data_IF_092575257450
#
_entry.id   IF_092575257450
#
_cell.length_a   1.000
_cell.length_b   1.000
_cell.length_c   1.000
_cell.angle_alpha   90.00
_cell.angle_beta   90.00
_cell.angle_gamma   90.00
#
_symmetry.space_group_name_H-M   'P 1'
#
loop_
_entity.id
_entity.type
_entity.pdbx_description
1 polymer ?
#
# COMPACT_ATOMS: atom_id res chain seq x y z
N UNK A 1 -58.63 14.57 0.06
CA UNK A 1 -58.94 13.37 -1.50
C UNK A 1 -58.92 12.57 -1.02
N UNK A 2 -59.73 11.91 -1.78
CA UNK A 2 -59.75 10.27 -1.81
C UNK A 2 -58.88 9.41 -2.65
N UNK A 3 -58.46 8.38 -2.82
CA UNK A 3 -58.54 7.68 -3.72
C UNK A 3 -58.33 6.06 -3.47
N UNK A 4 -59.21 5.23 -3.11
CA UNK A 4 -58.89 4.06 -2.66
C UNK A 4 -59.05 3.09 -4.11
N UNK A 5 -57.71 1.81 -4.32
CA UNK A 5 -58.01 1.44 -5.15
C UNK A 5 -58.15 -0.22 -4.57
N UNK A 6 -58.69 -0.80 -4.40
CA UNK A 6 -58.61 -2.40 -3.89
C UNK A 6 -58.86 -3.55 -5.07
N UNK A 7 -57.78 -4.16 -5.22
CA UNK A 7 -57.88 -5.58 -6.12
C UNK A 7 -57.38 -6.75 -5.59
N UNK A 8 -57.94 -7.69 -5.35
CA UNK A 8 -56.82 -8.82 -4.61
C UNK A 8 -57.11 -9.61 -5.78
N UNK A 9 -55.48 -10.62 -4.96
CA UNK A 9 -55.03 -12.27 -5.81
C UNK A 9 -55.25 -12.62 -4.52
N UNK A 10 -55.92 -14.00 -3.88
CA UNK A 10 -55.96 -14.98 -3.35
C UNK A 10 -55.00 -16.15 -3.91
N UNK A 11 -53.94 -16.56 -3.02
CA UNK A 11 -53.11 -17.77 -3.16
C UNK A 11 -53.03 -18.35 -1.48
N UNK A 12 -53.45 -19.62 -1.56
CA UNK A 12 -53.50 -20.37 -0.36
C UNK A 12 -52.15 -21.27 -0.70
N UNK A 13 -51.16 -21.30 0.53
CA UNK A 13 -50.33 -22.13 -0.09
C UNK A 13 -49.35 -22.19 1.02
N UNK A 14 -49.40 -23.22 2.07
CA UNK A 14 -48.67 -24.19 3.41
C UNK A 14 -47.58 -23.53 4.20
N UNK A 15 -47.68 -23.69 5.29
CA UNK A 15 -47.29 -23.33 6.33
C UNK A 15 -45.29 -23.59 5.89
N UNK A 16 -44.59 -22.06 6.04
CA UNK A 16 -43.36 -22.19 6.95
C UNK A 16 -42.80 -21.40 7.24
N UNK A 17 -42.78 -21.04 8.47
CA UNK A 17 -41.97 -20.16 9.06
C UNK A 17 -40.78 -20.15 9.14
N UNK A 18 -40.25 -19.87 7.94
CA UNK A 18 -38.99 -18.56 7.86
C UNK A 18 -38.60 -17.29 8.63
N UNK A 19 -38.24 -17.05 9.11
CA UNK A 19 -37.33 -16.39 9.72
C UNK A 19 -36.85 -15.46 8.79
N UNK A 20 -36.68 -13.77 8.33
CA UNK A 20 -35.90 -13.37 7.38
C UNK A 20 -34.35 -13.58 7.66
N UNK A 21 -33.92 -14.40 7.50
CA UNK A 21 -32.03 -14.74 7.36
C UNK A 21 -31.99 -13.08 6.58
N UNK A 22 -31.60 -12.34 7.08
CA UNK A 22 -30.66 -11.38 6.89
C UNK A 22 -29.85 -11.98 6.36
N UNK A 23 -29.47 -12.37 4.80
CA UNK A 23 -28.16 -13.34 4.48
C UNK A 23 -27.98 -11.47 4.17
N UNK A 24 -26.87 -11.35 4.99
CA UNK A 24 -25.84 -10.47 4.77
C UNK A 24 -25.03 -11.17 4.16
N UNK A 25 -24.95 -10.80 2.75
CA UNK A 25 -24.03 -11.55 1.52
C UNK A 25 -22.22 -10.30 2.45
N UNK A 26 -21.85 -11.06 3.12
CA UNK A 26 -20.45 -11.23 3.63
C UNK A 26 -19.88 -11.19 2.01
N UNK A 27 -19.46 -10.37 1.41
CA UNK A 27 -18.72 -10.18 0.44
C UNK A 27 -17.49 -10.65 1.01
N UNK A 28 -17.73 -11.90 0.56
CA UNK A 28 -16.00 -11.97 0.59
C UNK A 28 -15.12 -12.05 -0.01
N UNK A 29 -14.28 -10.82 0.55
CA UNK A 29 -13.45 -9.79 0.55
C UNK A 29 -12.50 -11.18 -0.01
N UNK A 30 -11.73 -10.62 -1.21
CA UNK A 30 -10.93 -11.47 -1.94
C UNK A 30 -10.00 -11.47 -1.38
N UNK A 31 -9.25 -11.52 0.08
CA UNK A 31 -8.44 -10.82 0.79
C UNK A 31 -7.40 -10.91 0.30
N UNK A 32 -6.30 -10.15 -1.20
CA UNK A 32 -5.74 -10.08 -2.53
C UNK A 32 -4.14 -10.61 -1.26
N UNK A 33 -4.02 -11.15 -1.35
CA UNK A 33 -2.64 -11.62 -0.58
C UNK A 33 -1.54 -10.60 -0.94
N UNK A 34 -1.34 -9.76 0.19
CA UNK A 34 0.01 -8.45 0.01
C UNK A 34 0.79 -9.27 -0.59
N UNK A 35 2.30 -8.53 -0.91
CA UNK A 35 2.89 -9.21 -1.33
C UNK A 35 4.00 -8.75 -0.04
N UNK A 36 4.62 -9.86 0.42
CA UNK A 36 5.62 -9.51 1.87
C UNK A 36 7.46 -9.03 0.71
N UNK A 37 7.18 -8.04 1.19
CA UNK A 37 8.62 -7.29 1.02
C UNK A 37 10.03 -8.08 1.37
N UNK A 38 9.62 -8.36 3.22
CA UNK A 38 10.94 -9.31 3.23
C UNK A 38 11.12 -10.56 2.67
N UNK A 39 10.60 -11.22 2.13
CA UNK A 39 10.76 -12.65 1.64
C UNK A 39 10.62 -12.50 -0.02
N UNK A 40 9.77 -11.19 -0.62
CA UNK A 40 10.03 -11.27 -2.50
C UNK A 40 11.06 -10.45 -2.67
N UNK A 41 11.67 -9.83 -2.29
CA UNK A 41 12.82 -8.72 -2.70
C UNK A 41 14.26 -9.48 -2.79
N UNK A 42 15.10 -9.92 -3.20
CA UNK A 42 16.02 -10.78 -3.37
C UNK A 42 17.08 -10.28 -2.71
N UNK A 43 18.33 -11.05 -2.17
CA UNK A 43 19.46 -9.73 -1.53
C UNK A 43 19.72 -9.51 -2.46
N UNK A 44 20.49 -9.98 -3.68
CA UNK A 44 21.06 -10.07 -5.07
C UNK A 44 20.59 -8.20 -5.19
N UNK A 45 18.98 -7.84 -5.16
CA UNK A 45 18.40 -6.51 -5.49
C UNK A 45 18.77 -5.65 -4.50
N UNK A 46 18.78 -5.59 -3.33
CA UNK A 46 19.26 -5.02 -1.75
C UNK A 46 20.62 -4.57 -2.03
N UNK A 47 21.80 -5.60 -2.48
CA UNK A 47 23.00 -5.23 -2.63
C UNK A 47 23.54 -4.63 -3.52
N UNK A 48 23.05 -4.87 -4.64
CA UNK A 48 22.95 -3.90 -6.14
C UNK A 48 22.80 -2.48 -5.36
N UNK A 49 21.49 -2.39 -4.39
CA UNK A 49 20.88 -0.88 -3.99
C UNK A 49 21.81 -0.37 -3.10
N UNK A 50 23.01 -1.45 -2.74
CA UNK A 50 23.66 -0.35 -1.36
C UNK A 50 23.11 -0.69 0.43
N UNK A 51 22.02 -1.43 0.17
CA UNK A 51 21.39 -2.27 1.50
C UNK A 51 21.94 -3.21 2.02
N UNK A 52 22.62 -3.51 3.05
CA UNK A 52 22.69 -4.77 4.32
C UNK A 52 21.75 -5.36 4.04
N UNK A 53 21.17 -7.04 3.35
CA UNK A 53 20.38 -7.88 3.41
C UNK A 53 20.08 -8.41 4.77
N UNK A 54 21.28 -8.23 5.49
CA UNK A 54 21.16 -9.01 7.16
C UNK A 54 20.68 -7.94 8.20
N UNK A 55 20.23 -6.17 7.61
CA UNK A 55 19.91 -5.51 8.77
C UNK A 55 18.24 -5.51 8.76
N UNK A 56 17.67 -6.62 7.49
CA UNK A 56 16.18 -6.41 7.71
C UNK A 56 15.45 -6.30 9.23
N UNK A 57 14.28 -5.68 9.35
CA UNK A 57 13.43 -5.28 9.94
C UNK A 57 11.74 -5.57 9.49
N UNK A 58 11.51 -6.32 10.10
CA UNK A 58 10.04 -6.72 9.65
C UNK A 58 8.71 -5.44 10.37
N UNK A 59 7.94 -4.57 9.72
CA UNK A 59 7.42 -3.85 10.69
C UNK A 59 8.26 -2.45 10.27
N UNK A 60 7.30 -1.69 11.08
CA UNK A 60 7.93 -0.33 11.78
C UNK A 60 8.31 -0.34 13.29
N UNK A 61 9.95 -0.23 13.06
CA UNK A 61 10.37 -0.53 14.59
C UNK A 61 10.30 -2.01 14.77
N UNK A 62 10.24 -2.94 14.20
CA UNK A 62 9.87 -4.14 14.76
C UNK A 62 8.64 -5.12 14.06
N UNK A 63 7.63 -3.87 14.63
CA UNK A 63 5.92 -3.92 15.08
C UNK A 63 5.57 -3.85 13.88
N UNK A 64 4.59 -5.05 13.06
CA UNK A 64 3.76 -5.51 12.02
C UNK A 64 2.41 -4.30 12.34
N UNK A 65 2.12 -3.67 11.34
CA UNK A 65 1.14 -2.63 10.48
C UNK A 65 0.08 -3.62 10.51
N UNK A 66 -0.92 -2.92 11.08
CA UNK A 66 -2.55 -4.28 10.18
C UNK A 66 -2.82 -3.94 9.05
N UNK A 67 -2.83 -4.56 8.22
CA UNK A 67 -3.33 -4.09 7.18
C UNK A 67 -1.72 -3.62 6.13
N UNK A 68 -1.06 -3.83 6.37
CA UNK A 68 0.59 -4.07 6.03
C UNK A 68 0.90 -4.98 5.94
N UNK A 69 1.99 -4.93 4.97
CA UNK A 69 2.92 -6.01 4.95
C UNK A 69 4.77 -4.74 4.65
N UNK A 70 5.47 -4.73 5.17
CA UNK A 70 6.41 -3.92 5.54
C UNK A 70 7.75 -4.45 5.70
N UNK A 71 8.71 -4.25 5.11
CA UNK A 71 10.46 -4.95 5.67
C UNK A 71 11.27 -3.16 5.25
N UNK A 72 12.06 -3.74 6.11
CA UNK A 72 12.66 -2.09 6.37
C UNK A 72 14.61 -2.93 6.05
N UNK A 73 15.63 -1.90 5.69
CA UNK A 73 17.25 -2.09 5.13
C UNK A 73 17.78 -1.17 5.61
N UNK A 74 18.64 -1.26 5.79
CA UNK A 74 20.40 -0.04 6.53
C UNK A 74 21.39 -0.08 5.29
N UNK A 75 21.35 1.12 4.70
CA UNK A 75 22.65 1.15 3.98
C UNK A 75 23.22 1.49 4.84
N UNK A 76 24.53 2.43 4.70
CA UNK A 76 25.66 3.02 5.32
C UNK A 76 25.04 4.42 5.49
N UNK A 77 24.48 5.18 5.29
CA UNK A 77 23.69 6.46 5.83
C UNK A 77 22.36 7.05 5.33
N UNK A 78 22.18 5.90 4.89
CA UNK A 78 20.04 6.05 4.39
C UNK A 78 19.20 4.63 4.72
N UNK A 79 18.12 4.38 5.19
CA UNK A 79 17.31 3.40 5.55
C UNK A 79 16.28 3.33 4.12
N UNK A 80 16.31 2.23 3.77
CA UNK A 80 14.98 2.06 3.08
C UNK A 80 13.77 1.01 3.42
N UNK A 81 12.27 1.37 3.51
CA UNK A 81 11.52 0.85 3.91
C UNK A 81 10.64 0.68 2.37
N UNK A 82 10.51 -0.89 2.40
CA UNK A 82 9.18 -0.72 1.16
C UNK A 82 7.77 -1.87 1.95
N UNK A 83 6.41 -1.36 1.87
CA UNK A 83 5.25 -1.50 2.10
C UNK A 83 4.53 -1.83 1.33
N UNK A 84 3.32 -2.51 1.64
CA UNK A 84 2.54 -3.63 0.60
C UNK A 84 0.92 -3.40 1.64
N UNK A 85 0.39 -2.77 0.43
CA UNK A 85 -1.86 -2.40 1.25
C UNK A 85 -2.18 -2.72 -0.32
N UNK A 86 -3.70 -3.01 0.78
CA UNK A 86 -4.85 -2.98 -0.52
C UNK A 86 -5.30 -2.26 -1.10
N UNK A 87 -5.12 -0.97 -0.62
CA UNK A 87 -5.40 0.43 -1.18
C UNK A 87 -4.73 0.69 -2.37
N UNK A 88 -5.62 1.41 -3.12
CA UNK A 88 -5.51 2.27 -4.46
C UNK A 88 -4.56 3.34 -4.16
N UNK A 89 -3.94 3.42 -5.32
CA UNK A 89 -3.05 4.89 -5.19
C UNK A 89 -3.66 6.12 -4.61
N UNK A 90 -4.93 6.27 -5.19
CA UNK A 90 -6.20 7.02 -5.52
C UNK A 90 -6.41 7.33 -3.97
N UNK A 91 -7.07 6.35 -3.77
CA UNK A 91 -7.77 6.38 -1.72
C UNK A 91 -6.14 6.79 -1.02
N UNK A 92 -4.75 6.32 -1.57
CA UNK A 92 -3.94 6.95 -0.80
C UNK A 92 -3.34 8.39 -0.72
N UNK A 93 -3.47 8.80 -1.96
CA UNK A 93 -3.64 10.32 -1.92
C UNK A 93 -4.41 11.58 -1.58
N UNK A 94 -5.60 10.90 -1.21
CA UNK A 94 -6.83 11.34 -0.16
C UNK A 94 -6.44 11.51 0.66
N UNK A 95 -5.61 10.89 1.85
CA UNK A 95 -5.35 10.71 3.23
C UNK A 95 -5.18 11.91 3.37
N UNK A 96 -5.28 12.86 4.45
CA UNK A 96 -4.75 13.99 5.17
C UNK A 96 -3.20 13.95 5.76
N UNK A 97 -2.37 15.22 5.22
CA UNK A 97 -1.05 14.35 5.75
C UNK A 97 -0.46 14.30 4.58
N UNK A 98 -0.83 13.59 3.40
CA UNK A 98 0.22 13.63 2.50
C UNK A 98 -0.23 14.52 1.43
N UNK A 99 0.95 15.42 0.60
CA UNK A 99 0.78 16.40 -0.06
C UNK A 99 1.69 16.41 -1.05
N UNK A 100 2.14 17.49 -1.74
CA UNK A 100 3.15 17.33 -2.88
C UNK A 100 3.16 16.50 -3.78
N UNK A 101 2.32 15.66 -3.84
CA UNK A 101 1.91 14.81 -5.31
C UNK A 101 2.81 15.28 -6.52
N UNK A 102 4.17 14.43 -6.88
CA UNK A 102 4.17 14.80 -8.44
C UNK A 102 4.28 13.07 -8.92
N UNK A 103 4.39 13.30 -10.58
CA UNK A 103 4.48 12.16 -11.01
C UNK A 103 6.44 11.93 -10.85
N UNK A 104 6.40 10.15 -10.95
CA UNK A 104 7.62 9.66 -10.82
C UNK A 104 7.73 9.03 -12.24
N UNK A 105 8.93 8.69 -13.05
CA UNK A 105 9.54 6.92 -12.84
C UNK A 105 10.52 6.19 -12.66
N UNK A 106 10.54 5.31 -12.13
CA UNK A 106 11.66 4.68 -11.31
C UNK A 106 11.77 3.52 -12.16
N UNK A 107 13.12 2.88 -12.80
CA UNK A 107 13.56 1.37 -13.38
C UNK A 107 12.38 1.39 -14.48
N UNK A 108 11.80 2.11 -15.43
CA UNK A 108 10.80 2.30 -16.32
C UNK A 108 9.44 2.03 -15.86
N UNK A 109 9.26 2.44 -14.32
CA UNK A 109 7.80 2.14 -13.52
C UNK A 109 7.21 3.43 -13.39
N UNK A 110 6.28 3.76 -13.75
CA UNK A 110 5.41 5.26 -12.98
C UNK A 110 4.78 4.86 -11.58
N UNK A 111 5.66 5.90 -10.81
CA UNK A 111 4.60 5.95 -9.54
C UNK A 111 4.77 7.23 -9.25
N UNK A 112 3.95 7.71 -7.79
CA UNK A 112 3.58 9.02 -7.75
C UNK A 112 4.77 9.35 -6.25
N UNK A 113 5.11 10.21 -6.59
CA UNK A 113 5.90 10.87 -4.92
C UNK A 113 5.04 11.59 -4.33
N UNK A 114 5.52 11.91 -3.01
CA UNK A 114 5.00 12.79 -2.08
C UNK A 114 5.79 12.63 -0.75
N UNK A 115 4.85 14.03 -0.36
CA UNK A 115 5.64 13.99 1.05
C UNK A 115 4.70 13.71 2.09
N UNK A 116 4.94 13.96 3.34
CA UNK A 116 3.89 13.35 4.26
C UNK A 116 4.51 14.94 5.25
N UNK A 117 3.15 15.58 5.34
CA UNK A 117 3.59 17.15 6.59
C UNK A 117 3.61 17.14 7.52
N UNK A 118 4.38 18.04 7.99
CA UNK A 118 5.19 18.06 9.24
C UNK A 118 6.26 16.60 9.25
N UNK A 119 6.59 15.95 8.67
CA UNK A 119 7.63 15.03 8.72
C UNK A 119 9.27 15.57 8.29
N UNK A 120 10.06 14.61 9.30
CA UNK A 120 10.83 15.13 9.97
C UNK A 120 12.47 15.36 8.29
N UNK A 121 12.46 17.28 8.47
CA UNK A 121 13.17 17.61 7.93
C UNK A 121 13.80 17.68 6.66
N UNK A 122 13.21 17.26 5.78
CA UNK A 122 13.89 17.37 4.24
C UNK A 122 14.40 15.86 3.74
N UNK A 123 14.78 14.73 4.73
CA UNK A 123 15.53 13.69 4.49
C UNK A 123 14.82 12.76 4.48
N UNK A 124 13.63 12.88 4.25
CA UNK A 124 12.64 11.36 3.86
C UNK A 124 12.23 11.90 2.17
N UNK A 125 12.41 10.48 1.68
CA UNK A 125 10.82 10.74 0.26
C UNK A 125 10.39 9.64 0.00
N UNK A 126 9.01 9.63 -0.18
CA UNK A 126 7.91 8.71 -0.37
C UNK A 126 7.12 8.38 -1.53
N UNK A 127 7.17 7.18 -2.71
CA UNK A 127 7.44 6.98 -3.90
C UNK A 127 6.43 5.73 -4.05
N UNK A 128 4.81 5.54 -4.28
CA UNK A 128 4.03 5.11 -4.93
C UNK A 128 3.97 4.61 -5.76
N UNK A 129 3.52 3.24 -6.01
CA UNK A 129 3.73 2.35 -7.05
C UNK A 129 2.13 1.55 -7.33
N UNK A 130 1.08 1.64 -8.31
CA UNK A 130 0.39 0.99 -8.54
C UNK A 130 0.56 -0.80 -8.39
N UNK A 131 -0.53 -1.24 -7.57
CA UNK A 131 -0.01 -2.94 -7.90
C UNK A 131 -1.06 -3.41 -8.21
N UNK A 132 -1.52 -4.60 -8.97
CA UNK A 132 -2.84 -5.56 -8.96
C UNK A 132 -3.47 -5.95 -7.47
N UNK A 133 -2.50 -5.63 -6.76
CA UNK A 133 -3.13 -6.11 -4.90
C UNK A 133 -3.72 -4.80 -4.06
N UNK A 134 -3.26 -3.31 -5.19
CA UNK A 134 -3.51 -2.22 -4.44
C UNK A 134 -2.29 -1.23 -4.79
N UNK A 135 -1.42 -0.80 -3.56
CA UNK A 135 0.04 -0.17 -3.70
C UNK A 135 1.14 -1.13 -3.06
N UNK A 136 2.13 -0.60 -3.72
CA UNK A 136 3.53 -0.49 -3.06
C UNK A 136 4.43 0.85 -2.89
N UNK A 137 5.14 0.78 -1.59
CA UNK A 137 5.73 2.39 -1.54
C UNK A 137 6.86 1.74 -1.17
N UNK A 138 7.73 2.72 -1.88
CA UNK A 138 9.24 3.08 -1.00
C UNK A 138 9.14 4.16 -0.38
N UNK A 139 9.85 3.76 0.91
CA UNK A 139 10.57 5.40 1.53
C UNK A 139 11.18 4.87 1.94
N UNK A 140 12.31 6.14 1.99
CA UNK A 140 13.73 6.23 1.87
C UNK A 140 13.52 7.26 3.04
N UNK A 141 14.75 7.12 4.13
CA UNK A 141 15.19 8.38 4.96
C UNK A 141 16.85 8.38 4.83
N UNK A 142 17.21 9.30 4.69
CA UNK A 142 18.66 9.60 4.83
C UNK A 142 18.78 9.91 6.61
N UNK A 143 20.19 9.48 7.00
CA UNK A 143 20.85 9.95 8.02
C UNK A 143 21.83 11.27 8.16
N UNK A 144 22.20 11.51 7.26
CA UNK A 144 22.64 13.14 6.64
C UNK A 144 22.37 13.69 5.69
N UNK A 145 22.43 15.17 5.92
CA UNK A 145 21.65 16.12 5.19
C UNK A 145 22.29 16.15 3.86
N UNK A 146 23.35 15.53 3.32
CA UNK A 146 23.99 15.28 2.78
C UNK A 146 23.52 15.36 0.86
N UNK A 147 22.89 14.70 0.91
CA UNK A 147 22.11 14.28 -0.81
C UNK A 147 20.55 14.45 -0.24
N UNK A 148 20.21 15.01 -1.63
CA UNK A 148 18.75 14.88 -1.72
C UNK A 148 17.58 13.16 -1.44
N UNK A 149 17.26 13.19 -0.61
CA UNK A 149 16.17 11.69 -0.52
C UNK A 149 15.39 11.51 -1.94
N UNK A 150 14.62 12.01 -2.62
CA UNK A 150 14.21 11.73 -3.55
C UNK A 150 15.02 11.15 -4.63
N UNK A 151 16.21 12.04 -4.70
CA UNK A 151 17.10 11.52 -6.12
C UNK A 151 18.30 10.39 -5.28
N UNK A 152 18.16 10.20 -4.31
CA UNK A 152 18.86 8.81 -3.92
C UNK A 152 18.08 7.61 -3.79
N UNK A 153 16.43 7.93 -3.28
CA UNK A 153 15.36 6.75 -3.36
C UNK A 153 15.44 6.58 -4.94
N UNK A 154 15.12 7.61 -6.33
CA UNK A 154 15.33 6.81 -7.77
C UNK A 154 16.17 6.50 -7.94
N UNK A 155 17.80 6.58 -7.60
CA UNK A 155 18.29 5.77 -7.50
C UNK A 155 18.73 4.22 -7.27
N UNK A 156 18.49 4.07 -5.72
CA UNK A 156 18.27 3.21 -5.00
C UNK A 156 17.36 2.17 -5.39
N UNK A 157 16.46 2.84 -6.11
CA UNK A 157 14.89 2.11 -6.65
C UNK A 157 14.93 1.56 -8.13
N UNK A 158 16.07 1.95 -8.71
CA UNK A 158 16.47 1.23 -10.14
C UNK A 158 16.86 -0.35 -9.88
N UNK A 159 17.33 -0.72 -8.72
CA UNK A 159 17.57 -2.32 -8.62
C UNK A 159 16.35 -2.42 -7.44
N UNK A 160 15.66 -1.80 -6.95
CA UNK A 160 14.45 -2.72 -5.99
C UNK A 160 12.94 -2.86 -6.92
N UNK A 161 12.83 -1.58 -7.92
CA UNK A 161 11.65 -1.90 -7.64
C UNK A 161 11.09 -2.91 -9.53
N UNK A 162 12.14 -3.47 -10.02
CA UNK A 162 12.44 -4.96 -10.87
C UNK A 162 11.80 -5.64 -10.30
N UNK A 163 11.64 -5.73 -8.72
CA UNK A 163 12.04 -7.20 -8.03
C UNK A 163 10.02 -6.89 -7.33
N UNK A 164 10.05 -5.70 -7.51
CA UNK A 164 8.47 -5.60 -7.29
C UNK A 164 7.17 -5.97 -8.02
N UNK A 165 5.68 -7.14 -7.58
CA UNK A 165 5.04 -7.18 -8.36
C UNK A 165 4.32 -5.99 -8.90
N UNK A 166 3.63 -6.20 -10.15
CA UNK A 166 3.12 -5.19 -10.90
C UNK A 166 1.43 -5.30 -10.20
#
# INVERSE_FOLDING_TARGET
>A
MAIAVVLGAVACGDESSGSPATTTTQAASTATQLFDPCTGIPDAALTSAGLDPASKQVGVGGVEQPGWKICGWKGADFTLGVFSNGASVAEFERKPGNVDFRDVTIAGRPGRQFRVDDAAKDQMCDVLFPARQGLLQLTLVNRTADQNPCDRLATVGESIVPALPK
#
